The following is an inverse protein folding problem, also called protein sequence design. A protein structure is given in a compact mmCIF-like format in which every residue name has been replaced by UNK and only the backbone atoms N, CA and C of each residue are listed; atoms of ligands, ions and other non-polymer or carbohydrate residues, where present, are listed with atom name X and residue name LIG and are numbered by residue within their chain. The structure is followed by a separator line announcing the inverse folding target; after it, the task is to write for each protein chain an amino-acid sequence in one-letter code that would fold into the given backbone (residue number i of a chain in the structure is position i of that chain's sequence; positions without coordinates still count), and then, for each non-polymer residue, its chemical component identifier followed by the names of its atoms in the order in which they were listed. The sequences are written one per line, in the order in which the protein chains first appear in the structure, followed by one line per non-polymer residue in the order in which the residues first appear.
data_IF_652324368899
#
_entry.id   IF_652324368899
#
_cell.length_a   1.000
_cell.length_b   1.000
_cell.length_c   1.000
_cell.angle_alpha   90.00
_cell.angle_beta   90.00
_cell.angle_gamma   90.00
#
_symmetry.space_group_name_H-M   'P 1'
#
loop_
_entity.id
_entity.type
_entity.pdbx_description
1 polymer ?
#
# COMPACT_ATOMS: atom_id res chain seq x y z
N UNK A 1 13.58 -22.88 -5.25
CA UNK A 1 12.53 -22.50 -6.07
C UNK A 1 12.38 -21.16 -6.99
N UNK A 2 13.14 -20.67 -7.79
CA UNK A 2 13.32 -19.24 -8.62
C UNK A 2 12.05 -18.75 -8.38
N UNK A 3 12.08 -17.49 -7.12
CA UNK A 3 10.72 -16.48 -7.37
C UNK A 3 11.21 -15.54 -8.24
N UNK A 4 10.06 -15.65 -9.38
CA UNK A 4 9.25 -15.53 -10.69
C UNK A 4 9.92 -13.90 -10.16
N UNK A 5 10.94 -12.89 -9.68
CA UNK A 5 10.33 -11.90 -9.54
C UNK A 5 9.47 -10.79 -10.56
N UNK A 6 8.42 -10.50 -9.55
CA UNK A 6 7.51 -9.53 -10.91
C UNK A 6 7.58 -8.32 -11.16
N UNK A 7 8.07 -7.96 -12.18
CA UNK A 7 8.83 -7.26 -13.03
C UNK A 7 7.56 -6.19 -12.76
N UNK A 8 7.70 -4.75 -12.41
CA UNK A 8 6.93 -3.84 -12.05
C UNK A 8 7.44 -2.75 -12.90
N UNK A 9 6.69 -1.99 -13.82
CA UNK A 9 7.48 -1.09 -14.69
C UNK A 9 7.42 0.44 -13.71
N UNK A 10 8.38 0.81 -14.81
CA UNK A 10 9.05 2.21 -13.93
C UNK A 10 7.71 3.00 -13.93
N UNK A 11 7.02 3.59 -14.74
CA UNK A 11 5.63 3.80 -14.26
C UNK A 11 4.68 4.03 -13.81
N UNK A 12 4.76 2.54 -13.41
CA UNK A 12 3.90 1.90 -12.42
C UNK A 12 4.26 2.41 -10.58
N UNK A 13 5.81 2.62 -10.86
CA UNK A 13 6.31 3.07 -9.83
C UNK A 13 6.07 4.28 -9.07
N UNK A 14 6.18 5.09 -10.40
CA UNK A 14 5.85 6.31 -10.33
C UNK A 14 5.06 7.12 -9.74
N UNK A 15 3.73 6.44 -10.68
CA UNK A 15 2.42 6.96 -10.01
C UNK A 15 2.15 6.19 -8.59
N UNK A 16 2.32 5.41 -8.44
CA UNK A 16 2.19 4.62 -6.84
C UNK A 16 2.88 5.73 -5.68
N UNK A 17 4.13 6.55 -6.08
CA UNK A 17 4.68 7.51 -5.65
C UNK A 17 4.49 8.41 -5.64
N UNK A 18 3.83 8.99 -6.91
CA UNK A 18 2.87 10.44 -7.12
C UNK A 18 2.57 11.18 -5.79
N UNK A 19 3.08 12.19 -5.62
CA UNK A 19 2.53 13.50 -4.53
C UNK A 19 1.01 13.48 -4.75
N UNK A 20 0.23 13.80 -3.14
CA UNK A 20 -0.82 13.90 -3.16
C UNK A 20 -0.93 15.29 -2.65
N UNK A 21 -2.37 15.93 -2.66
CA UNK A 21 -3.03 16.74 -1.95
C UNK A 21 -3.04 16.59 -0.64
N UNK A 22 -2.67 17.56 0.52
CA UNK A 22 -2.29 17.55 2.15
C UNK A 22 -3.70 18.07 1.88
N UNK A 23 -3.61 19.13 3.29
CA UNK A 23 -4.24 20.15 3.70
C UNK A 23 -4.15 21.34 2.73
N UNK A 24 -5.37 21.85 2.36
CA UNK A 24 -5.40 23.15 1.53
C UNK A 24 -4.38 22.66 0.11
N UNK A 25 -3.79 23.68 0.19
CA UNK A 25 -2.94 23.73 -1.43
C UNK A 25 -1.68 23.11 -1.28
N UNK A 26 -1.32 22.27 0.44
CA UNK A 26 0.33 21.98 0.67
C UNK A 26 0.16 20.52 -0.73
N UNK A 27 1.39 19.88 -0.87
CA UNK A 27 1.72 18.92 -2.06
C UNK A 27 2.33 18.28 -1.24
N UNK A 28 2.19 16.66 -0.55
CA UNK A 28 3.32 15.85 -0.03
C UNK A 28 3.14 14.59 -0.59
N UNK A 29 4.16 13.80 0.09
CA UNK A 29 4.39 12.43 -0.19
C UNK A 29 3.25 11.43 -0.01
N UNK A 30 2.78 10.65 -0.65
CA UNK A 30 1.54 9.65 -0.36
C UNK A 30 1.75 9.30 1.27
N UNK A 31 1.41 8.84 1.93
CA UNK A 31 1.40 7.77 3.38
C UNK A 31 1.26 6.46 3.22
N UNK A 32 2.09 5.41 3.90
CA UNK A 32 2.25 4.29 3.66
C UNK A 32 0.50 3.25 3.40
N UNK A 33 -0.30 3.94 3.78
CA UNK A 33 -1.99 3.73 3.21
C UNK A 33 -2.30 3.78 2.07
N UNK A 34 -1.85 5.02 1.82
CA UNK A 34 -2.11 5.43 0.36
C UNK A 34 -1.67 4.92 -0.59
N UNK A 35 0.15 4.52 -0.50
CA UNK A 35 0.35 3.92 -1.05
C UNK A 35 -0.20 2.38 -1.93
N UNK A 36 -0.75 1.74 -0.11
CA UNK A 36 -1.21 0.47 -0.23
C UNK A 36 -2.55 0.13 -1.05
N UNK A 37 -2.90 1.11 -1.53
CA UNK A 37 -4.51 1.78 -1.90
C UNK A 37 -3.98 1.55 -3.32
N UNK A 38 -2.82 2.49 -3.53
CA UNK A 38 -2.85 2.42 -5.27
C UNK A 38 -1.60 1.20 -6.10
N UNK A 39 -1.28 0.40 -4.72
CA UNK A 39 -0.70 -1.00 -5.30
C UNK A 39 -1.84 -2.27 -5.68
N UNK A 40 -2.89 -1.74 -4.84
CA UNK A 40 -4.06 -2.60 -4.56
C UNK A 40 -4.65 -2.94 -6.29
N UNK A 41 -4.92 -1.34 -6.60
CA UNK A 41 -6.13 -1.15 -7.89
C UNK A 41 -4.72 -1.40 -9.11
N UNK A 42 -3.96 -2.00 -9.10
CA UNK A 42 -2.90 -1.62 -10.19
C UNK A 42 -2.39 -3.40 -10.50
N UNK A 43 -2.80 -3.82 -12.03
CA UNK A 43 -2.69 -5.13 -12.34
C UNK A 43 -1.64 -5.43 -12.21
N UNK A 44 -0.46 -4.99 -12.08
CA UNK A 44 1.21 -5.16 -12.65
C UNK A 44 1.63 -5.68 -11.07
N UNK A 45 0.47 -5.22 -9.77
CA UNK A 45 0.63 -5.71 -8.49
C UNK A 45 -0.18 -6.45 -7.77
N UNK A 46 -1.63 -6.74 -8.09
CA UNK A 46 -2.35 -7.10 -7.75
C UNK A 46 -2.77 -8.42 -8.58
N UNK A 47 -2.58 -9.36 -8.41
CA UNK A 47 -2.52 -9.84 -6.97
C UNK A 47 -1.05 -10.52 -5.96
N UNK A 48 -0.20 -10.59 -7.68
CA UNK A 48 1.64 -11.20 -6.94
C UNK A 48 1.68 -10.24 -5.77
N UNK A 49 1.94 -9.08 -5.57
CA UNK A 49 2.34 -8.34 -4.67
C UNK A 49 1.80 -7.69 -3.77
N UNK A 50 0.52 -7.81 -3.59
CA UNK A 50 -0.71 -7.40 -3.00
C UNK A 50 -2.09 -7.89 -3.34
N UNK A 51 -3.04 -8.62 -2.62
CA UNK A 51 -4.15 -9.32 -3.40
C UNK A 51 -5.36 -8.48 -2.94
N UNK A 52 -6.91 -8.62 -3.27
CA UNK A 52 -8.12 -8.84 -2.03
C UNK A 52 -7.86 -10.08 -1.79
N UNK A 53 -8.37 -9.96 -0.30
CA UNK A 53 -8.97 -11.15 0.33
C UNK A 53 -10.31 -11.43 -0.01
N UNK A 54 -11.23 -10.30 0.20
CA UNK A 54 -12.56 -10.58 0.18
C UNK A 54 -12.67 -8.63 -0.39
N UNK A 55 -12.93 -8.48 -1.61
CA UNK A 55 -12.79 -7.13 -1.77
C UNK A 55 -14.26 -6.65 -1.59
N UNK A 56 -15.52 -7.10 -1.27
CA UNK A 56 -16.62 -6.59 -0.52
C UNK A 56 -16.79 -6.34 0.53
N UNK A 57 -15.72 -6.47 1.30
CA UNK A 57 -15.77 -6.38 2.66
C UNK A 57 -14.47 -5.44 3.05
N UNK A 58 -13.30 -5.38 1.61
CA UNK A 58 -12.24 -4.29 1.46
C UNK A 58 -11.46 -4.83 2.54
N UNK A 59 -10.93 -6.79 2.37
CA UNK A 59 -10.06 -7.06 3.24
C UNK A 59 -9.00 -7.50 2.21
N UNK A 60 -7.79 -7.06 2.69
CA UNK A 60 -6.36 -7.41 1.29
C UNK A 60 -5.78 -8.09 2.20
N UNK A 61 -4.53 -8.61 1.06
CA UNK A 61 -3.44 -8.78 2.00
C UNK A 61 -1.83 -8.94 1.42
N UNK A 62 -0.94 -8.14 1.98
CA UNK A 62 0.49 -8.65 1.25
C UNK A 62 1.02 -9.51 0.95
N UNK A 63 1.46 -9.71 0.25
CA UNK A 63 1.57 -11.11 -0.65
C UNK A 63 3.35 -11.12 -0.51
N UNK A 64 3.76 -10.40 -0.46
CA UNK A 64 5.17 -9.72 -1.20
C UNK A 64 5.55 -8.62 -0.11
N UNK A 65 5.80 -8.57 1.02
CA UNK A 65 6.03 -7.41 1.98
C UNK A 65 7.39 -6.81 1.44
N UNK A 66 8.63 -8.01 1.27
CA UNK A 66 9.43 -7.12 1.17
C UNK A 66 9.83 -5.89 -0.19
N UNK A 67 9.09 -6.89 -1.10
CA UNK A 67 8.72 -5.84 -2.73
C UNK A 67 8.22 -4.49 -2.47
N UNK A 68 7.06 -4.56 -1.34
CA UNK A 68 6.12 -3.41 -1.35
C UNK A 68 7.15 -2.23 -0.88
N UNK A 69 7.60 -2.61 0.19
CA UNK A 69 8.92 -1.89 0.87
C UNK A 69 9.93 -1.28 -0.36
N UNK A 70 10.39 -2.52 -0.86
CA UNK A 70 11.55 -1.92 -2.03
C UNK A 70 10.67 -1.19 -3.01
N UNK A 71 9.29 -1.21 -4.04
CA UNK A 71 8.26 0.03 -3.90
C UNK A 71 8.23 1.03 -3.31
N UNK A 72 8.34 1.01 -2.63
CA UNK A 72 8.02 2.07 -1.16
C UNK A 72 9.23 3.05 -0.68
N UNK A 73 10.42 2.24 -1.16
CA UNK A 73 11.66 3.33 -1.08
C UNK A 73 12.25 3.84 -1.87
N UNK A 74 11.57 3.27 -3.28
CA UNK A 74 11.74 3.58 -5.08
C UNK A 74 12.13 5.35 -4.65
N UNK A 75 10.82 5.84 -4.23
CA UNK A 75 10.56 7.19 -4.05
C UNK A 75 11.41 8.39 -3.42
N UNK A 76 11.87 7.71 -2.41
CA UNK A 76 13.03 8.48 -1.09
C UNK A 76 14.48 8.42 -1.66
N UNK A 77 14.89 7.50 -2.55
CA UNK A 77 16.11 7.47 -2.74
C UNK A 77 17.58 7.49 -1.41
N UNK A 78 16.96 7.29 -0.41
CA UNK A 78 17.71 7.53 1.13
C UNK A 78 16.89 6.70 2.06
N UNK A 79 16.02 5.87 1.83
CA UNK A 79 15.62 5.17 2.89
C UNK A 79 15.92 4.03 2.61
N UNK A 80 16.89 2.91 2.94
CA UNK A 80 17.27 1.59 3.44
C UNK A 80 16.01 0.63 4.22
N UNK A 81 14.58 1.10 3.89
CA UNK A 81 13.64 0.85 5.60
C UNK A 81 13.34 -0.42 4.62
N UNK A 82 12.80 -1.69 5.80
CA UNK A 82 12.75 -2.78 5.85
C UNK A 82 10.89 -2.95 6.12
N UNK A 83 10.25 -4.31 6.43
CA UNK A 83 8.82 -4.02 6.30
C UNK A 83 8.46 -3.64 7.69
N UNK A 84 9.20 -3.64 9.17
CA UNK A 84 9.09 -3.48 9.82
C UNK A 84 9.01 -1.74 10.02
N UNK A 85 9.77 -0.90 9.51
CA UNK A 85 9.44 0.12 9.89
C UNK A 85 8.14 0.66 8.64
N UNK A 86 8.29 0.02 7.37
CA UNK A 86 6.61 -0.02 6.89
C UNK A 86 5.32 -0.25 7.89
N UNK A 87 5.56 -1.42 8.76
CA UNK A 87 4.86 -1.51 9.17
C UNK A 87 4.09 -1.26 10.59
N UNK A 88 5.00 -0.26 11.19
CA UNK A 88 5.09 0.65 12.11
C UNK A 88 4.42 1.28 11.72
N UNK A 89 4.74 2.54 10.25
CA UNK A 89 4.15 3.36 9.24
C UNK A 89 2.28 2.80 9.64
N UNK A 90 1.84 1.77 9.17
CA UNK A 90 0.91 1.53 9.19
C UNK A 90 0.00 1.30 10.55
N UNK A 91 0.53 0.96 11.22
CA UNK A 91 0.03 0.67 13.47
C UNK A 91 -0.31 2.05 13.37
N UNK A 92 0.23 3.14 12.95
CA UNK A 92 -0.28 4.12 13.45
C UNK A 92 -1.87 5.14 12.88
N UNK A 93 -2.13 4.47 11.81
CA UNK A 93 -3.16 4.42 11.35
C UNK A 93 -4.56 3.61 11.90
N UNK A 94 -4.42 2.55 12.99
CA UNK A 94 -4.97 1.70 13.40
C UNK A 94 -5.98 2.50 14.36
N UNK A 95 -5.56 3.88 15.07
CA UNK A 95 -6.36 4.24 16.31
C UNK A 95 -7.40 5.05 15.37
N UNK A 96 -6.80 5.67 14.01
CA UNK A 96 -7.75 6.82 13.00
C UNK A 96 -8.78 5.77 12.38
N UNK A 97 -8.78 4.22 12.66
CA UNK A 97 -9.72 3.41 11.50
C UNK A 97 -9.62 3.52 10.48
N UNK A 98 -8.22 3.77 9.74
CA UNK A 98 -8.12 4.21 8.24
C UNK A 98 -7.53 2.55 7.92
N UNK A 99 -6.48 1.78 8.41
CA UNK A 99 -6.53 0.29 8.33
C UNK A 99 -6.95 -0.14 9.88
N UNK A 100 -7.12 -1.56 9.92
CA UNK A 100 -7.08 -2.20 10.49
C UNK A 100 -6.84 -4.03 10.71
N UNK A 101 -6.19 -4.24 11.64
CA UNK A 101 -5.79 -5.61 10.81
C UNK A 101 -7.14 -6.63 11.34
N UNK A 102 -6.57 -7.40 10.47
CA UNK A 102 -8.20 -8.73 10.76
C UNK A 102 -7.08 -9.91 11.69
N UNK A 103 -7.94 -10.33 12.93
CA UNK A 103 -7.46 -11.00 13.94
C UNK A 103 -6.53 -12.32 13.40
N UNK A 104 -5.98 -12.59 13.95
CA UNK A 104 -5.18 -14.08 14.03
C UNK A 104 -4.95 -14.28 12.33
N UNK A 105 -4.87 -13.03 11.24
CA UNK A 105 -4.57 -13.18 10.21
C UNK A 105 -3.14 -12.53 10.19
N UNK A 106 -1.97 -13.07 9.81
CA UNK A 106 -0.69 -12.39 9.74
C UNK A 106 -1.05 -11.68 8.06
N UNK A 107 -0.61 -10.15 7.66
CA UNK A 107 -0.39 -9.13 6.67
C UNK A 107 -2.00 -9.05 6.38
N UNK A 108 -2.84 -9.14 6.79
CA UNK A 108 -4.02 -9.53 6.18
C UNK A 108 -4.97 -7.91 7.26
N UNK A 109 -5.49 -7.17 5.92
CA UNK A 109 -6.04 -5.82 6.79
C UNK A 109 -7.46 -5.48 6.04
N UNK A 110 -8.10 -4.83 6.72
CA UNK A 110 -9.33 -3.95 6.32
C UNK A 110 -9.67 -2.60 5.96
N UNK A 111 -9.62 -2.53 5.17
CA UNK A 111 -9.92 -0.72 4.79
C UNK A 111 -11.19 -0.05 5.85
N UNK A 112 -10.49 1.35 6.46
CA UNK A 112 -11.99 1.59 6.99
C UNK A 112 -12.50 2.38 5.62
N UNK A 113 -13.46 3.25 6.56
CA UNK A 113 -13.82 4.55 5.76
C UNK A 113 -13.52 5.46 4.93
N UNK A 114 -12.48 6.05 5.22
CA UNK A 114 -11.11 6.86 4.68
C UNK A 114 -10.85 5.95 3.25
N UNK A 115 -10.28 4.94 3.72
CA UNK A 115 -9.03 4.03 3.24
C UNK A 115 -10.23 4.05 1.40
N UNK A 116 -11.55 3.51 1.98
CA UNK A 116 -12.18 2.98 0.97
C UNK A 116 -12.66 4.39 0.13
N UNK A 117 -12.93 5.71 0.50
CA UNK A 117 -13.48 6.61 -0.48
C UNK A 117 -12.23 6.90 -1.33
N UNK A 118 -11.00 6.93 -1.02
CA UNK A 118 -9.74 7.24 -1.13
C UNK A 118 -9.15 5.84 -2.52
N UNK A 119 -10.14 4.63 -2.30
CA UNK A 119 -9.74 3.85 -3.18
C UNK A 119 -11.16 4.25 -4.62
N UNK A 120 -12.21 4.66 -4.30
CA UNK A 120 -13.17 4.53 -5.03
C UNK A 120 -12.87 5.97 -5.96
N UNK A 121 -11.72 6.96 -5.14
CA UNK A 121 -11.38 7.96 -6.28
C UNK A 121 -10.24 7.58 -7.03
N UNK A 122 -9.65 6.10 -7.01
CA UNK A 122 -8.76 5.47 -7.61
C UNK A 122 -8.92 5.07 -8.51
N UNK A 123 -10.11 4.29 -8.92
CA UNK A 123 -11.16 3.67 -9.90
C UNK A 123 -11.32 4.51 -10.83
#
# INVERSE_FOLDING_TARGET
KIEKDVAVSDNAVQEFCKRVHGSGKYIRSPKSWEFLMRLLVNSETNPEVICWVDESQYIFRLVQPNKIVALWNAKDGKSSGNYDNFARSLRYHYKGGILCPVPDKQLVYRCGLLAIDYLQQLR
#
